data_IF_549884377780
#
_entry.id   IF_549884377780
#
_cell.length_a   1.000
_cell.length_b   1.000
_cell.length_c   1.000
_cell.angle_alpha   90.00
_cell.angle_beta   90.00
_cell.angle_gamma   90.00
#
_symmetry.space_group_name_H-M   'P 1'
#
loop_
_entity.id
_entity.type
_entity.pdbx_description
1 polymer ?
#
# COMPACT_ATOMS: atom_id res chain seq x y z
N UNK A 1 -3.34 -21.84 11.27
CA UNK A 1 -3.69 -20.67 10.52
C UNK A 1 -2.54 -19.78 11.09
N UNK A 2 -1.95 -18.77 10.54
CA UNK A 2 -1.46 -17.81 10.33
C UNK A 2 -1.90 -16.36 11.00
N UNK A 3 -2.27 -16.22 12.35
CA UNK A 3 -3.20 -14.68 12.60
C UNK A 3 -2.65 -13.71 11.83
N UNK A 4 -4.00 -12.86 11.12
CA UNK A 4 -3.68 -11.81 10.61
C UNK A 4 -3.12 -10.32 11.68
N UNK A 5 -2.33 -9.90 11.91
CA UNK A 5 -1.73 -9.00 13.07
C UNK A 5 -0.87 -8.10 12.32
N UNK A 6 -1.45 -6.89 13.02
CA UNK A 6 -0.91 -5.48 12.99
C UNK A 6 -0.58 -5.34 14.03
N UNK A 7 1.06 -5.19 14.05
CA UNK A 7 1.87 -4.57 15.61
C UNK A 7 2.98 -4.04 15.72
N UNK A 8 3.06 -2.71 16.09
CA UNK A 8 4.26 -2.32 15.94
C UNK A 8 4.56 -1.32 17.50
N UNK A 9 5.82 -1.67 18.57
CA UNK A 9 5.99 -0.79 19.63
C UNK A 9 6.18 0.29 19.41
N UNK A 10 5.51 1.31 19.05
CA UNK A 10 6.14 2.73 18.82
C UNK A 10 6.61 3.39 20.31
N UNK A 11 6.72 2.86 21.27
CA UNK A 11 7.24 3.29 22.57
C UNK A 11 8.69 2.95 22.45
N UNK A 12 9.56 2.79 21.94
CA UNK A 12 10.69 2.85 21.64
C UNK A 12 11.60 3.86 20.80
N UNK A 13 10.46 4.65 20.24
CA UNK A 13 10.88 5.87 19.28
C UNK A 13 10.75 6.72 20.68
N UNK A 14 11.51 7.03 21.12
CA UNK A 14 12.36 8.33 22.23
C UNK A 14 13.63 9.02 21.19
N UNK A 15 12.76 9.90 21.72
CA UNK A 15 14.32 11.21 21.35
C UNK A 15 15.41 10.75 21.37
N UNK A 16 16.27 10.08 22.46
CA UNK A 16 17.37 9.46 22.61
C UNK A 16 17.59 8.16 21.58
N UNK A 17 16.57 7.49 21.31
CA UNK A 17 16.77 6.46 19.85
C UNK A 17 16.99 6.96 18.80
N UNK A 18 16.62 8.24 18.17
CA UNK A 18 16.09 8.90 17.08
C UNK A 18 17.29 9.34 16.90
N UNK A 19 18.78 10.18 17.86
CA UNK A 19 19.62 11.01 17.75
C UNK A 19 20.65 9.92 17.03
N UNK A 20 20.44 8.50 17.51
CA UNK A 20 21.50 7.61 17.04
C UNK A 20 20.86 6.83 15.49
N UNK A 21 19.61 7.61 14.93
CA UNK A 21 19.35 6.73 14.06
C UNK A 21 18.72 7.51 13.02
N UNK A 22 19.21 8.72 12.15
CA UNK A 22 19.10 10.07 11.66
C UNK A 22 18.29 9.66 10.47
N UNK A 23 18.18 8.31 9.89
CA UNK A 23 17.41 7.72 8.87
C UNK A 23 15.84 7.29 9.07
N UNK A 24 15.54 7.53 10.39
CA UNK A 24 14.00 7.62 10.76
C UNK A 24 13.21 8.87 10.79
N UNK A 25 13.77 9.62 11.83
CA UNK A 25 13.85 11.47 11.29
C UNK A 25 13.56 11.52 9.79
N UNK A 26 14.65 11.42 9.16
CA UNK A 26 14.90 11.67 7.44
C UNK A 26 13.30 10.60 6.29
N UNK A 27 13.15 9.32 7.27
CA UNK A 27 11.73 8.86 6.73
C UNK A 27 10.93 9.33 7.15
N UNK A 28 10.53 9.67 8.11
CA UNK A 28 9.33 11.00 8.86
C UNK A 28 9.06 12.16 8.24
N UNK A 29 10.09 12.62 7.82
CA UNK A 29 10.53 14.12 6.84
C UNK A 29 10.04 13.97 5.52
N UNK A 30 10.14 12.88 5.47
CA UNK A 30 9.30 12.41 3.84
C UNK A 30 8.23 11.36 3.73
N UNK A 31 7.00 11.36 4.96
CA UNK A 31 6.00 10.78 5.16
C UNK A 31 4.76 11.55 4.79
N UNK A 32 4.18 11.45 3.59
CA UNK A 32 2.79 11.72 3.33
C UNK A 32 1.96 11.28 3.88
N UNK A 33 0.86 11.10 5.01
CA UNK A 33 -0.27 10.99 5.30
C UNK A 33 -1.33 10.69 3.86
N UNK A 34 -2.85 9.67 3.42
CA UNK A 34 -3.40 9.84 2.96
C UNK A 34 -4.16 10.87 2.84
N UNK A 35 -4.64 11.58 1.57
CA UNK A 35 -5.08 12.96 1.46
C UNK A 35 -4.18 14.50 1.41
N UNK A 36 -3.02 13.66 1.42
CA UNK A 36 -2.13 14.54 0.74
C UNK A 36 -1.14 13.86 -0.14
N UNK A 37 -1.29 14.57 -0.98
CA UNK A 37 0.04 14.81 -2.30
C UNK A 37 1.29 14.61 -1.74
N UNK A 38 2.43 14.12 -2.23
CA UNK A 38 3.89 13.46 -2.28
C UNK A 38 4.02 15.16 -3.26
N UNK A 39 5.05 16.17 -2.87
CA UNK A 39 5.77 16.63 -4.13
C UNK A 39 6.14 15.76 -5.65
N UNK A 40 6.30 16.01 -6.61
CA UNK A 40 6.17 15.46 -8.05
C UNK A 40 7.69 16.00 -8.46
N UNK A 41 8.65 15.13 -8.82
CA UNK A 41 9.59 15.40 -9.83
C UNK A 41 9.57 15.14 -11.32
N UNK A 42 10.03 15.48 -12.06
CA UNK A 42 9.77 15.17 -13.43
C UNK A 42 10.97 14.55 -13.73
N UNK A 43 10.41 13.44 -14.18
CA UNK A 43 11.70 12.26 -14.40
C UNK A 43 11.86 11.69 -15.89
N UNK A 44 13.19 11.92 -16.23
CA UNK A 44 13.26 11.38 -17.30
C UNK A 44 14.35 9.86 -17.55
N UNK A 45 13.18 8.55 -18.01
CA UNK A 45 13.54 7.56 -18.31
C UNK A 45 14.95 8.17 -19.27
N UNK A 46 15.96 6.95 -18.34
CA UNK A 46 17.43 7.10 -19.70
C UNK A 46 16.87 5.79 -20.14
N UNK A 47 17.92 5.62 -21.63
CA UNK A 47 18.06 4.32 -22.93
C UNK A 47 18.36 2.97 -22.41
N UNK A 48 18.38 2.86 -20.77
CA UNK A 48 18.43 1.81 -20.54
C UNK A 48 17.16 1.28 -19.59
N UNK A 49 16.06 2.03 -19.39
CA UNK A 49 14.87 1.65 -18.58
C UNK A 49 13.78 1.50 -19.42
N UNK A 50 12.98 0.15 -18.94
CA UNK A 50 11.56 0.29 -20.30
C UNK A 50 10.74 1.01 -19.38
N UNK A 51 10.58 1.87 -18.35
CA UNK A 51 9.81 2.52 -18.03
C UNK A 51 9.37 4.29 -18.52
N UNK A 52 8.03 4.45 -18.84
CA UNK A 52 7.97 5.65 -19.11
C UNK A 52 8.38 6.82 -18.50
N UNK A 53 8.95 7.95 -19.05
CA UNK A 53 9.26 9.43 -18.59
C UNK A 53 7.95 9.90 -17.80
N UNK A 54 8.34 11.03 -16.48
CA UNK A 54 7.16 11.60 -16.43
C UNK A 54 6.74 11.72 -14.97
N UNK A 55 5.67 12.21 -14.19
CA UNK A 55 5.75 12.90 -12.79
C UNK A 55 6.13 11.63 -12.25
N UNK A 56 7.46 11.96 -10.69
CA UNK A 56 7.78 10.65 -10.11
C UNK A 56 7.64 11.42 -8.49
N UNK A 57 6.34 10.72 -7.70
CA UNK A 57 6.94 11.20 -6.09
C UNK A 57 8.02 11.37 -5.44
N UNK A 58 8.39 12.13 -4.72
CA UNK A 58 9.35 12.56 -3.96
C UNK A 58 8.57 12.48 -2.24
N UNK A 59 7.90 11.71 -1.78
CA UNK A 59 7.14 11.55 -0.65
C UNK A 59 6.99 10.00 -0.67
N UNK A 60 6.74 9.53 0.85
CA UNK A 60 6.32 8.23 1.14
C UNK A 60 5.23 7.81 1.83
N UNK A 61 4.88 7.02 1.72
CA UNK A 61 3.47 6.07 1.93
C UNK A 61 3.62 5.15 3.25
N UNK A 62 2.75 5.07 4.19
CA UNK A 62 3.34 3.89 5.26
C UNK A 62 2.33 2.76 5.33
N UNK A 63 3.08 1.76 5.45
CA UNK A 63 2.39 0.26 5.72
C UNK A 63 2.52 -0.34 7.12
N UNK A 64 1.52 -0.49 7.49
CA UNK A 64 2.11 -1.11 9.23
C UNK A 64 2.19 -2.36 9.10
N UNK A 65 3.07 -3.23 9.60
CA UNK A 65 2.71 -4.65 9.78
C UNK A 65 3.18 -5.66 10.77
N UNK A 66 3.10 -7.06 11.01
CA UNK A 66 3.39 -7.74 12.28
C UNK A 66 5.00 -7.68 12.69
N UNK A 67 5.50 -6.46 13.31
CA UNK A 67 6.68 -6.51 13.89
C UNK A 67 7.53 -5.19 13.17
N UNK A 68 7.05 -4.47 12.13
CA UNK A 68 7.74 -3.41 11.08
C UNK A 68 6.50 -2.67 10.84
N UNK A 69 7.05 -1.18 10.28
CA UNK A 69 6.56 -0.83 9.72
C UNK A 69 7.28 -0.34 8.42
N UNK A 70 6.74 -0.52 6.59
CA UNK A 70 7.45 -0.14 5.72
C UNK A 70 6.52 0.86 4.84
N UNK A 71 8.00 1.95 4.53
CA UNK A 71 7.69 2.90 3.28
C UNK A 71 7.78 2.90 2.14
N UNK A 72 6.90 3.63 1.43
CA UNK A 72 7.08 3.43 -0.54
C UNK A 72 7.04 4.11 -0.71
N UNK A 73 7.69 4.83 -1.62
CA UNK A 73 7.10 5.59 -2.76
C UNK A 73 6.98 4.75 -4.20
N UNK A 74 6.12 5.65 -4.52
CA UNK A 74 5.53 5.21 -6.19
C UNK A 74 5.33 3.60 -6.26
N UNK A 75 5.12 2.80 -4.39
CA UNK A 75 5.11 1.42 -4.79
C UNK A 75 6.24 0.74 -4.49
N UNK A 76 7.15 1.19 -4.39
CA UNK A 76 8.68 0.92 -4.38
C UNK A 76 8.59 0.69 -2.70
N UNK A 77 9.34 0.24 -2.11
CA UNK A 77 9.63 -0.44 -0.63
C UNK A 77 11.08 0.19 -0.70
N UNK A 78 10.94 1.72 -0.24
CA UNK A 78 11.93 2.35 0.05
C UNK A 78 12.80 1.77 1.47
N UNK A 79 12.17 1.69 2.47
CA UNK A 79 13.07 0.98 3.71
C UNK A 79 11.80 0.41 4.45
N UNK A 80 12.14 -0.35 5.19
CA UNK A 80 11.64 -1.78 6.27
C UNK A 80 12.17 -1.32 7.40
N UNK A 81 11.27 -0.64 8.22
CA UNK A 81 11.74 -0.45 9.77
C UNK A 81 11.41 -1.12 10.44
N UNK A 82 11.77 -1.81 11.67
CA UNK A 82 11.60 -2.92 12.75
C UNK A 82 11.00 -1.92 14.04
N UNK A 83 10.57 -2.75 14.82
CA UNK A 83 10.51 -1.77 15.75
C UNK A 83 10.80 -3.23 17.44
N UNK A 84 11.22 -3.20 17.10
CA UNK A 84 11.56 -4.97 18.12
C UNK A 84 12.41 -4.62 19.71
N UNK A 85 13.11 -5.42 19.83
CA UNK A 85 14.24 -5.20 20.97
C UNK A 85 15.09 -3.86 21.02
N UNK A 86 14.94 -3.24 19.69
CA UNK A 86 15.58 -2.18 19.32
C UNK A 86 14.69 -1.50 18.20
N UNK A 87 15.36 0.27 17.67
CA UNK A 87 15.20 0.01 16.62
C UNK A 87 16.28 -0.12 14.98
N UNK A 88 15.57 -0.55 13.72
CA UNK A 88 16.75 -0.88 13.04
C UNK A 88 15.68 -0.87 11.79
N UNK A 89 16.70 -0.67 10.70
CA UNK A 89 15.38 -0.61 9.28
C UNK A 89 16.88 -1.45 8.40
N UNK A 90 16.11 -1.63 6.90
CA UNK A 90 16.98 -2.26 5.91
C UNK A 90 16.25 -1.70 4.58
N UNK A 91 17.38 -1.07 3.88
CA UNK A 91 16.47 -1.14 2.37
C UNK A 91 17.22 -1.92 1.14
N UNK A 92 16.26 -2.23 0.43
CA UNK A 92 17.33 -2.24 -1.29
C UNK A 92 18.62 -1.98 -1.37
N UNK A 93 19.51 -3.16 -2.01
CA UNK A 93 21.26 -2.37 -2.07
C UNK A 93 20.85 -1.21 -3.20
N UNK A 94 19.94 -1.45 -4.71
CA UNK A 94 19.62 -0.94 -5.56
C UNK A 94 19.46 0.61 -5.42
N UNK A 95 19.22 1.12 -4.00
CA UNK A 95 18.94 2.50 -3.73
C UNK A 95 20.42 3.00 -3.19
N UNK A 96 20.74 2.67 -2.73
CA UNK A 96 22.32 2.67 -2.10
C UNK A 96 23.00 3.01 -3.05
N UNK A 97 23.61 2.50 -4.22
CA UNK A 97 24.93 2.25 -5.05
C UNK A 97 24.04 2.46 -6.88
N UNK A 98 25.30 3.22 -7.28
CA UNK A 98 24.62 3.43 -8.78
C UNK A 98 25.19 2.22 -9.29
N UNK A 99 26.05 1.06 -9.05
CA UNK A 99 25.84 -0.39 -9.41
C UNK A 99 25.30 -1.26 -8.53
N UNK A 100 24.09 -1.89 -8.47
CA UNK A 100 23.44 -2.64 -7.68
C UNK A 100 24.02 -4.06 -8.11
N UNK A 101 24.31 -4.97 -7.46
CA UNK A 101 24.02 -5.92 -7.50
C UNK A 101 22.65 -6.69 -7.72
N UNK A 102 22.77 -7.88 -9.40
CA UNK A 102 21.69 -8.03 -9.13
C UNK A 102 21.17 -9.25 -8.62
N UNK A 103 21.50 -9.36 -7.28
CA UNK A 103 20.54 -10.08 -6.63
C UNK A 103 19.34 -9.05 -5.56
N UNK A 104 18.74 -9.68 -5.63
CA UNK A 104 17.48 -9.35 -3.91
C UNK A 104 18.25 -9.20 -2.55
N UNK A 105 19.33 -8.25 -2.40
CA UNK A 105 20.04 -7.74 -1.22
C UNK A 105 19.58 -6.51 -0.98
N UNK A 106 19.65 -6.81 0.58
CA UNK A 106 19.18 -5.70 1.53
C UNK A 106 20.37 -5.11 2.49
N UNK A 107 20.26 -3.52 2.73
CA UNK A 107 21.63 -3.51 3.61
C UNK A 107 20.62 -2.70 4.86
N UNK A 108 21.37 -3.05 5.94
CA UNK A 108 20.99 -2.11 6.96
C UNK A 108 21.44 -0.91 6.86
N UNK A 109 20.62 -0.10 7.49
CA UNK A 109 20.89 1.17 7.51
C UNK A 109 21.72 2.17 8.69
N UNK A 110 22.83 2.37 8.87
CA UNK A 110 23.31 3.15 9.65
C UNK A 110 23.46 4.17 9.64
N UNK A 111 24.04 5.43 10.80
CA UNK A 111 23.84 6.77 11.05
C UNK A 111 24.31 7.15 9.91
N UNK A 112 25.56 6.77 9.19
CA UNK A 112 25.71 7.30 7.99
C UNK A 112 24.93 7.05 6.44
N UNK A 113 23.51 6.94 6.92
CA UNK A 113 22.28 6.61 6.02
C UNK A 113 21.16 7.37 6.47
N UNK A 114 21.36 8.96 6.11
CA UNK A 114 20.31 10.01 6.09
C UNK A 114 19.96 10.70 5.09
N UNK A 115 19.90 10.01 4.01
CA UNK A 115 18.91 10.36 2.57
C UNK A 115 18.44 9.90 1.90
N UNK A 116 16.91 9.28 2.66
CA UNK A 116 15.87 8.53 2.15
C UNK A 116 15.41 9.59 0.84
N UNK A 117 15.49 10.70 0.26
CA UNK A 117 15.64 11.48 -1.02
C UNK A 117 16.45 10.95 -2.09
N UNK A 118 17.62 10.52 -1.66
CA UNK A 118 18.08 10.19 -2.56
C UNK A 118 17.70 8.46 -3.20
N UNK A 119 17.30 7.62 -2.35
CA UNK A 119 16.70 6.59 -2.22
C UNK A 119 15.16 6.28 -3.09
N UNK A 120 14.99 7.51 -3.06
CA UNK A 120 13.43 7.71 -3.34
C UNK A 120 13.89 8.25 -5.03
N UNK A 121 14.32 9.14 -5.06
CA UNK A 121 15.35 9.44 -6.41
C UNK A 121 15.62 7.99 -7.14
N UNK A 122 16.36 7.28 -6.84
CA UNK A 122 17.00 5.99 -7.69
C UNK A 122 15.77 5.18 -7.73
N UNK A 123 14.77 4.99 -6.57
CA UNK A 123 13.42 4.38 -6.88
C UNK A 123 12.55 4.30 -8.20
N UNK A 124 12.80 5.55 -8.60
CA UNK A 124 12.02 6.22 -9.84
C UNK A 124 11.85 5.49 -10.84
N UNK A 125 13.48 4.89 -11.49
CA UNK A 125 13.76 3.97 -12.17
C UNK A 125 12.88 2.45 -12.70
N UNK A 126 12.51 2.23 -11.17
CA UNK A 126 11.41 1.31 -11.04
C UNK A 126 9.84 1.23 -10.81
N UNK A 127 9.42 2.00 -11.19
CA UNK A 127 7.65 2.40 -10.66
C UNK A 127 7.61 1.92 -11.81
N UNK A 128 5.90 1.59 -11.58
CA UNK A 128 5.26 1.05 -12.65
C UNK A 128 3.68 1.79 -12.77
N UNK A 129 3.24 1.61 -13.85
CA UNK A 129 2.19 3.20 -13.84
C UNK A 129 1.27 2.73 -12.98
N UNK A 130 1.06 1.45 -12.91
CA UNK A 130 0.03 0.85 -11.87
C UNK A 130 0.09 1.41 -10.80
N UNK A 131 0.96 1.33 -10.02
CA UNK A 131 1.81 1.95 -8.66
C UNK A 131 1.73 3.76 -8.57
N UNK A 132 2.18 4.04 -9.61
CA UNK A 132 1.61 5.49 -9.75
C UNK A 132 0.61 5.78 -9.47
N UNK A 133 -0.72 5.15 -10.31
CA UNK A 133 -2.05 5.33 -9.85
C UNK A 133 -2.27 5.11 -8.47
N UNK A 134 -1.84 3.86 -8.10
CA UNK A 134 -2.63 3.96 -6.58
C UNK A 134 -2.01 5.06 -5.34
N UNK A 135 -0.51 5.97 -5.88
CA UNK A 135 0.12 6.83 -5.26
C UNK A 135 -1.08 8.05 -5.50
N UNK A 136 -2.10 8.14 -6.90
CA UNK A 136 -2.99 9.39 -7.23
C UNK A 136 -4.28 8.87 -6.12
N UNK A 137 -4.36 8.08 -6.19
CA UNK A 137 -5.78 7.53 -5.31
C UNK A 137 -5.74 7.73 -3.94
N UNK A 138 -4.19 7.39 -3.43
CA UNK A 138 -3.55 7.64 -1.78
C UNK A 138 -4.10 9.35 -1.94
N UNK A 139 -3.41 10.14 -2.44
CA UNK A 139 -3.08 11.88 -2.09
C UNK A 139 -4.69 11.99 -2.32
N UNK A 140 -5.95 11.48 -3.07
CA UNK A 140 -7.13 11.75 -3.50
C UNK A 140 -8.24 11.51 -1.92
N UNK A 141 -7.54 10.47 -0.96
CA UNK A 141 -8.53 9.69 -0.02
C UNK A 141 -7.55 9.60 1.04
N UNK A 142 -8.15 10.40 1.84
CA UNK A 142 -7.82 10.40 3.65
C UNK A 142 -8.05 9.36 4.29
N UNK A 143 -9.04 8.43 3.97
CA UNK A 143 -9.38 7.26 4.27
C UNK A 143 -8.57 5.86 4.20
N UNK A 144 -7.62 6.29 3.16
CA UNK A 144 -6.82 5.09 2.85
C UNK A 144 -5.74 4.78 4.04
N UNK A 145 -5.72 3.73 4.71
CA UNK A 145 -4.85 3.62 6.06
C UNK A 145 -3.90 2.22 5.70
N UNK A 146 -3.89 1.58 4.89
CA UNK A 146 -2.61 0.75 4.10
C UNK A 146 -2.48 0.32 2.88
N UNK A 147 -1.62 0.15 2.58
CA UNK A 147 -1.30 -0.34 1.03
C UNK A 147 -0.27 -1.51 0.77
N UNK A 148 -1.08 -2.20 -0.17
CA UNK A 148 -0.02 -3.65 -0.16
C UNK A 148 -0.32 -4.27 1.25
N UNK A 149 -1.80 -4.59 1.44
CA UNK A 149 -1.74 -5.40 2.29
C UNK A 149 -1.50 -6.78 2.43
N UNK A 150 -0.63 -7.08 3.01
CA UNK A 150 0.10 -8.86 2.83
C UNK A 150 -0.91 -9.91 3.28
N UNK A 151 -1.32 -10.57 3.00
CA UNK A 151 -2.04 -11.11 3.14
C UNK A 151 -0.85 -12.86 3.84
N UNK A 152 -1.45 -13.65 4.70
CA UNK A 152 -0.72 -14.80 5.06
C UNK A 152 -0.60 -15.48 3.99
N UNK A 153 0.82 -16.08 4.28
CA UNK A 153 1.19 -17.09 2.93
C UNK A 153 0.23 -18.17 2.92
N UNK A 154 -0.50 -18.18 1.68
CA UNK A 154 -1.10 -19.36 1.15
C UNK A 154 -1.87 -20.31 0.93
N UNK A 155 -1.35 -21.63 0.99
CA UNK A 155 -1.54 -22.72 -0.20
C UNK A 155 -2.19 -22.77 -1.04
N UNK A 156 -1.84 -22.09 -2.63
CA UNK A 156 -2.91 -22.06 -3.91
C UNK A 156 -2.65 -23.36 -4.63
N UNK A 157 -3.67 -24.29 -4.78
CA UNK A 157 -3.32 -25.62 -5.71
C UNK A 157 -2.84 -25.08 -7.22
N UNK A 158 -1.98 -24.81 -7.66
CA UNK A 158 -1.72 -24.91 -9.47
C UNK A 158 -2.75 -25.95 -9.94
N UNK A 159 -3.79 -25.56 -10.88
CA UNK A 159 -4.88 -26.25 -11.75
C UNK A 159 -4.17 -26.76 -12.79
N UNK A 160 -3.20 -26.80 -13.36
CA UNK A 160 -2.34 -27.45 -14.33
C UNK A 160 -1.62 -28.18 -13.95
N UNK A 161 -1.23 -28.22 -12.87
CA UNK A 161 0.04 -29.40 -12.21
C UNK A 161 -0.21 -29.83 -10.69
N UNK A 162 -1.37 -29.43 -9.90
CA UNK A 162 -2.10 -30.16 -8.91
C UNK A 162 -0.82 -29.78 -7.66
N UNK A 163 -0.24 -29.08 -8.12
CA UNK A 163 1.03 -28.83 -6.64
C UNK A 163 0.35 -27.36 -6.18
N UNK A 164 0.07 -27.83 -4.96
CA UNK A 164 0.08 -26.71 -3.81
C UNK A 164 1.23 -26.01 -3.81
N UNK A 165 1.31 -24.30 -4.09
CA UNK A 165 2.25 -23.72 -4.06
C UNK A 165 1.93 -22.21 -2.87
N UNK A 166 3.13 -21.94 -1.84
CA UNK A 166 3.12 -20.99 -1.41
C UNK A 166 2.97 -19.82 -1.82
N UNK A 167 1.90 -18.69 -2.07
CA UNK A 167 1.81 -17.48 -2.69
C UNK A 167 1.16 -16.36 -1.41
N UNK A 168 2.20 -15.30 -1.53
CA UNK A 168 2.12 -14.60 -0.93
C UNK A 168 1.29 -13.18 -1.79
N UNK A 169 -0.27 -13.33 -1.48
CA UNK A 169 -1.06 -12.04 -2.53
C UNK A 169 -0.85 -10.99 -1.09
N UNK A 170 -1.10 -10.24 -1.98
CA UNK A 170 -1.42 -8.78 -1.67
C UNK A 170 -2.31 -7.81 -2.51
N UNK A 171 -3.22 -7.11 -1.88
CA UNK A 171 -4.60 -6.14 -1.67
C UNK A 171 -3.97 -5.34 -2.20
N UNK A 172 -3.76 -4.02 -2.86
CA UNK A 172 -3.46 -2.91 -3.33
C UNK A 172 -3.71 -1.90 -2.25
N UNK A 173 -5.04 -1.82 -1.84
CA UNK A 173 -5.32 -0.70 -1.34
C UNK A 173 -6.58 -1.05 -0.22
N UNK A 174 -6.24 -0.65 1.12
CA UNK A 174 -7.48 -0.80 1.98
C UNK A 174 -7.79 0.60 3.36
N UNK A 175 -8.94 0.95 2.65
CA UNK A 175 -9.93 2.36 2.86
C UNK A 175 -10.77 1.69 4.50
N UNK A 176 -11.01 3.44 4.92
CA UNK A 176 -12.12 2.78 5.51
C UNK A 176 -13.18 3.85 5.02
N UNK A 177 -14.33 3.14 5.55
CA UNK A 177 -15.85 3.76 4.62
C UNK A 177 -16.76 4.45 5.92
N UNK A 178 -17.62 5.08 5.61
CA UNK A 178 -18.30 5.55 6.87
C UNK A 178 -19.75 4.37 6.76
N UNK A 179 -20.62 4.29 7.80
CA UNK A 179 -21.24 3.76 7.89
C UNK A 179 -22.71 3.96 8.79
N UNK A 180 -23.52 3.44 8.80
CA UNK A 180 -24.56 4.29 9.55
C UNK A 180 -23.90 4.26 11.49
N UNK A 181 -23.22 3.39 11.50
CA UNK A 181 -22.59 2.98 13.12
C UNK A 181 -21.73 3.30 13.41
N UNK A 182 -21.12 3.81 12.08
CA UNK A 182 -19.26 4.38 12.78
C UNK A 182 -18.32 4.11 11.38
N UNK A 183 -17.82 3.29 11.34
CA UNK A 183 -16.75 2.68 10.28
C UNK A 183 -16.43 1.70 9.43
N UNK A 184 -16.14 1.25 8.48
CA UNK A 184 -16.29 -0.15 8.11
C UNK A 184 -14.93 -0.37 7.36
N UNK A 185 -13.98 -1.31 6.99
CA UNK A 185 -12.77 -2.02 5.89
C UNK A 185 -13.51 -1.81 5.00
N UNK A 186 -12.98 -1.09 3.85
CA UNK A 186 -12.96 -1.83 2.30
C UNK A 186 -11.83 -2.31 2.02
N UNK A 187 -11.60 -2.90 0.61
CA UNK A 187 -10.61 -3.56 0.02
C UNK A 187 -10.27 -3.30 -1.34
N UNK A 188 -9.01 -2.86 -1.99
CA UNK A 188 -9.14 -2.54 -3.61
C UNK A 188 -7.85 -2.79 -3.93
N UNK A 189 -8.18 -3.74 -4.89
CA UNK A 189 -6.95 -4.40 -5.74
C UNK A 189 -7.16 -3.15 -7.60
N UNK A 190 -6.00 -2.53 -7.71
CA UNK A 190 -5.68 -1.45 -9.02
C UNK A 190 -5.64 -2.42 -9.96
N UNK A 191 -5.93 -1.89 -11.19
CA UNK A 191 -5.72 -2.60 -12.62
C UNK A 191 -5.51 -1.93 -13.50
N UNK A 192 -4.55 -1.51 -14.38
CA UNK A 192 -4.53 -1.03 -16.03
C UNK A 192 -4.95 -1.44 -16.78
N UNK A 193 -6.13 -1.23 -17.67
CA UNK A 193 -6.69 -1.84 -19.06
C UNK A 193 -5.65 -2.42 -19.53
N UNK A 194 -4.62 -2.53 -19.99
CA UNK A 194 -3.42 -3.40 -20.39
C UNK A 194 -2.88 -4.42 -19.49
N UNK A 195 -3.30 -4.58 -18.24
CA UNK A 195 -3.39 -5.64 -17.51
C UNK A 195 -3.80 -6.89 -18.16
N UNK A 196 -2.54 -8.21 -18.28
CA UNK A 196 -2.89 -9.44 -18.62
C UNK A 196 -3.81 -9.99 -18.13
N UNK A 197 -3.75 -10.01 -16.56
CA UNK A 197 -4.92 -10.74 -15.86
C UNK A 197 -5.81 -10.43 -16.04
N UNK A 198 -6.56 -9.43 -16.59
CA UNK A 198 -8.06 -8.34 -17.09
C UNK A 198 -8.28 -9.13 -18.92
N UNK A 199 -7.38 -9.10 -19.23
CA UNK A 199 -7.38 -9.55 -20.80
C UNK A 199 -7.69 -11.23 -21.04
N UNK A 200 -7.99 -11.51 -22.09
CA UNK A 200 -8.27 -12.95 -22.31
C UNK A 200 -9.14 -13.20 -23.56
N UNK A 201 -8.59 -13.45 -24.69
CA UNK A 201 -9.54 -14.25 -25.94
C UNK A 201 -10.85 -15.32 -25.66
N UNK A 202 -10.58 -16.18 -24.09
CA UNK A 202 -11.66 -17.04 -23.70
C UNK A 202 -12.65 -15.87 -23.10
N UNK A 203 -13.53 -17.02 -22.38
CA UNK A 203 -14.96 -16.30 -21.51
C UNK A 203 -14.45 -15.79 -20.24
N UNK A 204 -13.41 -16.43 -19.62
CA UNK A 204 -12.70 -16.28 -18.25
C UNK A 204 -11.43 -15.24 -18.01
N UNK A 205 -10.93 -14.26 -17.36
CA UNK A 205 -10.41 -13.37 -17.03
C UNK A 205 -9.30 -14.17 -15.80
N UNK A 206 -8.12 -14.20 -16.15
CA UNK A 206 -7.17 -14.30 -14.50
C UNK A 206 -7.66 -13.61 -13.46
N UNK A 207 -7.93 -12.42 -13.69
CA UNK A 207 -8.45 -11.73 -12.48
C UNK A 207 -9.82 -11.98 -11.56
N UNK A 208 -10.05 -13.00 -12.23
CA UNK A 208 -11.82 -13.58 -11.37
C UNK A 208 -11.06 -14.62 -10.41
N UNK A 209 -10.08 -15.63 -10.67
CA UNK A 209 -9.20 -16.77 -9.76
C UNK A 209 -8.70 -15.62 -8.53
N UNK A 210 -8.03 -14.36 -9.25
CA UNK A 210 -7.73 -13.72 -7.99
C UNK A 210 -8.36 -13.16 -7.06
N UNK A 211 -9.29 -12.63 -7.39
CA UNK A 211 -10.89 -12.53 -6.55
C UNK A 211 -11.49 -13.57 -5.81
N UNK A 212 -11.32 -14.78 -6.25
CA UNK A 212 -11.93 -15.82 -5.58
C UNK A 212 -11.32 -16.07 -4.80
N UNK A 213 -10.07 -15.80 -4.97
CA UNK A 213 -8.41 -16.12 -3.79
C UNK A 213 -8.58 -15.34 -2.46
N UNK A 214 -8.90 -13.98 -2.71
CA UNK A 214 -9.29 -12.81 -1.39
C UNK A 214 -10.47 -13.50 -0.99
N UNK A 215 -11.95 -14.16 -2.07
CA UNK A 215 -12.96 -14.00 -0.87
C UNK A 215 -12.78 -15.26 -0.42
N UNK A 216 -12.05 -16.60 -0.34
CA UNK A 216 -11.99 -17.59 0.04
C UNK A 216 -11.19 -17.42 1.38
N UNK A 217 -10.36 -16.44 1.25
CA UNK A 217 -9.56 -16.03 2.49
C UNK A 217 -10.08 -15.71 3.44
N UNK A 218 -11.22 -14.18 3.26
CA UNK A 218 -11.98 -13.58 3.74
C UNK A 218 -12.87 -14.39 4.74
N UNK A 219 -13.45 -15.84 3.78
CA UNK A 219 -14.40 -16.65 4.33
C UNK A 219 -14.04 -17.57 5.21
N UNK A 220 -12.41 -17.72 5.22
CA UNK A 220 -11.83 -18.23 6.71
C UNK A 220 -12.41 -17.83 8.04
N UNK A 221 -12.61 -19.02 9.42
CA UNK A 221 -13.09 -18.57 10.25
C UNK A 221 -11.81 -17.47 10.69
N UNK A 222 -12.68 -16.79 11.48
CA UNK A 222 -11.79 -15.79 12.52
C UNK A 222 -11.03 -14.31 11.69
N UNK A 223 -11.05 -14.91 10.00
CA UNK A 223 -10.30 -13.66 9.78
C UNK A 223 -11.18 -12.26 9.36
N UNK A 224 -12.13 -12.31 9.57
CA UNK A 224 -13.05 -10.65 9.68
C UNK A 224 -12.01 -9.88 11.41
N UNK A 225 -12.39 -10.96 12.32
CA UNK A 225 -12.12 -10.68 13.70
C UNK A 225 -10.89 -10.10 13.74
N UNK A 226 -9.60 -11.04 13.15
CA UNK A 226 -8.22 -10.46 13.11
C UNK A 226 -7.98 -9.25 12.11
N UNK A 227 -8.45 -9.32 10.83
CA UNK A 227 -8.40 -7.69 9.80
C UNK A 227 -8.89 -6.70 11.23
N UNK A 228 -10.26 -6.72 11.52
CA UNK A 228 -10.71 -5.66 12.25
C UNK A 228 -10.04 -5.22 13.25
N UNK A 229 -9.75 -6.15 14.33
CA UNK A 229 -8.37 -6.08 15.15
C UNK A 229 -7.23 -5.45 14.99
N UNK A 230 -6.85 -5.90 13.64
CA UNK A 230 -5.61 -5.48 12.92
C UNK A 230 -5.83 -3.80 12.70
N UNK A 231 -6.55 -3.30 12.08
CA UNK A 231 -7.03 -2.08 11.51
C UNK A 231 -7.02 -1.23 12.18
N UNK A 232 -8.00 -1.57 13.63
CA UNK A 232 -7.61 -0.73 15.15
C UNK A 232 -6.64 -0.74 15.48
N UNK A 233 -5.85 -1.31 15.22
CA UNK A 233 -4.08 -1.31 15.87
C UNK A 233 -3.41 -0.39 14.80
N UNK A 234 -3.56 -0.46 13.80
CA UNK A 234 -2.90 0.47 12.84
C UNK A 234 -3.34 1.69 12.52
N UNK A 235 -4.48 2.04 12.98
CA UNK A 235 -5.24 3.46 13.41
C UNK A 235 -3.89 3.93 14.27
N UNK A 236 -4.48 3.10 15.50
CA UNK A 236 -3.29 4.09 16.61
C UNK A 236 -1.85 3.67 16.23
N UNK A 237 -1.20 2.95 15.63
CA UNK A 237 0.28 3.23 15.53
C UNK A 237 0.57 4.41 14.74
N UNK A 238 -0.64 4.46 13.37
CA UNK A 238 0.01 5.60 12.54
C UNK A 238 -0.15 7.27 13.43
N UNK A 239 -1.41 7.14 13.94
CA UNK A 239 -1.38 8.25 15.28
C UNK A 239 -0.53 8.44 16.08
N UNK A 240 0.08 7.48 16.70
CA UNK A 240 1.79 7.39 17.71
C UNK A 240 2.74 8.06 16.26
N UNK A 241 3.33 7.28 15.24
CA UNK A 241 4.21 7.59 14.39
C UNK A 241 4.42 9.21 13.95
N UNK A 242 2.88 9.47 14.21
CA UNK A 242 2.63 11.07 13.65
C UNK A 242 3.10 11.96 15.03
N UNK A 243 2.45 11.62 15.95
CA UNK A 243 2.95 12.16 17.13
C UNK A 243 4.10 12.24 17.12
N UNK A 244 5.06 11.08 17.69
CA UNK A 244 6.70 11.55 17.50
C UNK A 244 7.01 12.15 16.56
N UNK A 245 6.68 12.54 15.23
CA UNK A 245 7.36 13.42 14.39
C UNK A 245 7.11 14.69 14.95
N UNK A 246 5.92 14.99 14.98
CA UNK A 246 5.30 16.40 15.52
C UNK A 246 6.21 16.57 17.10
N UNK A 247 6.54 15.65 17.97
CA UNK A 247 7.44 15.90 18.80
C UNK A 247 8.87 16.28 18.52
N UNK A 248 9.10 15.79 17.75
CA UNK A 248 10.55 16.02 16.48
C UNK A 248 10.75 17.21 15.73
N UNK A 249 9.80 18.24 15.65
CA UNK A 249 9.62 18.80 15.10
C UNK A 249 9.46 18.83 13.95
N UNK A 250 8.87 18.12 13.16
CA UNK A 250 8.90 17.77 11.84
C UNK A 250 7.45 18.06 11.50
N UNK A 251 7.07 18.71 10.26
CA UNK A 251 5.81 19.55 9.83
C UNK A 251 5.30 17.97 8.96
N UNK A 252 4.77 17.36 9.43
CA UNK A 252 4.33 15.72 8.81
C UNK A 252 2.76 16.12 8.92
N UNK A 253 1.82 16.86 7.55
CA UNK A 253 0.68 16.71 7.28
C UNK A 253 -0.77 15.95 8.59
N UNK A 254 -1.81 16.36 8.48
CA UNK A 254 -2.50 16.01 9.35
C UNK A 254 -3.11 14.65 8.76
N UNK A 255 -3.57 13.65 9.97
CA UNK A 255 -4.35 12.84 9.20
C UNK A 255 -6.01 12.88 9.12
N UNK A 256 -6.29 12.31 8.45
CA UNK A 256 -8.00 11.98 8.23
C UNK A 256 -8.52 11.82 9.47
N UNK A 257 -9.90 12.29 9.95
CA UNK A 257 -10.34 12.55 11.11
C UNK A 257 -10.56 11.12 11.36
N UNK A 258 -11.33 10.42 10.78
CA UNK A 258 -11.65 8.89 10.67
C UNK A 258 -10.58 8.20 11.87
N UNK A 259 -9.45 8.37 10.98
CA UNK A 259 -8.14 7.53 11.71
C UNK A 259 -7.79 8.03 13.19
N UNK A 260 -8.29 8.90 13.34
CA UNK A 260 -7.97 9.92 14.92
C UNK A 260 -8.92 9.25 15.64
N UNK A 261 -10.10 9.06 15.20
CA UNK A 261 -11.87 8.93 15.75
C UNK A 261 -11.03 7.50 16.15
N UNK A 262 -11.40 6.61 15.71
CA UNK A 262 -10.72 4.86 15.75
C UNK A 262 -9.36 5.06 16.50
N UNK A 263 -8.29 5.39 16.28
CA UNK A 263 -7.12 5.18 17.32
C UNK A 263 -7.96 5.26 18.70
N UNK A 264 -8.12 6.76 18.87
CA UNK A 264 -8.85 7.13 20.31
C UNK A 264 -9.89 5.95 20.83
N UNK A 265 -11.23 5.67 20.05
CA UNK A 265 -11.91 5.30 20.47
C UNK A 265 -12.17 3.85 18.71
N UNK A 266 -11.47 2.68 19.18
CA UNK A 266 -11.77 1.62 18.19
C UNK A 266 -12.72 1.05 17.97
N UNK A 267 -13.91 1.29 19.01
CA UNK A 267 -15.47 0.34 18.52
C UNK A 267 -15.99 1.24 17.40
N UNK A 268 -15.30 2.30 17.07
CA UNK A 268 -16.04 3.02 15.99
C UNK A 268 -15.45 2.25 15.07
N UNK A 269 -14.38 1.61 14.80
CA UNK A 269 -14.61 0.54 13.41
C UNK A 269 -15.22 -0.58 13.89
N UNK A 270 -16.29 -0.89 12.61
CA UNK A 270 -17.14 -1.89 13.38
C UNK A 270 -17.06 -2.91 12.88
N UNK A 271 -17.21 -3.07 11.37
CA UNK A 271 -16.81 -4.64 10.56
C UNK A 271 -16.01 -3.96 9.23
N UNK A 272 -15.69 -5.53 8.43
CA UNK A 272 -15.05 -5.88 7.12
C UNK A 272 -15.95 -6.23 6.54
N UNK A 273 -16.00 -5.04 5.23
CA UNK A 273 -16.63 -5.34 3.71
C UNK A 273 -15.63 -6.53 3.30
N UNK A 274 -16.01 -7.79 3.04
CA UNK A 274 -15.46 -8.82 2.55
C UNK A 274 -15.03 -8.95 1.56
N UNK A 275 -15.85 -8.05 0.61
CA UNK A 275 -15.74 -8.12 -0.92
C UNK A 275 -14.45 -7.26 -1.57
N UNK A 276 -13.34 -7.51 -2.04
CA UNK A 276 -12.63 -6.71 -2.75
C UNK A 276 -12.72 -6.13 -3.80
N UNK A 277 -12.78 -5.26 -4.05
CA UNK A 277 -13.50 -4.11 -5.31
C UNK A 277 -12.26 -4.22 -5.66
N UNK A 278 -12.31 -3.57 -7.38
CA UNK A 278 -11.84 -3.43 -8.52
C UNK A 278 -11.15 -1.78 -9.21
N UNK A 279 -9.96 -1.48 -8.81
CA UNK A 279 -10.24 -0.06 -9.33
C UNK A 279 -9.29 -0.09 -10.44
N UNK A 280 -9.83 0.63 -11.32
CA UNK A 280 -9.28 0.53 -13.02
C UNK A 280 -9.15 1.94 -13.34
N UNK A 281 -7.82 1.85 -13.66
CA UNK A 281 -7.17 3.64 -14.72
C UNK A 281 -7.66 3.23 -15.84
N UNK A 282 -8.79 3.93 -16.07
CA UNK A 282 -9.48 4.54 -17.64
C UNK A 282 -8.92 5.62 -18.15
N UNK A 283 -8.58 6.44 -17.69
CA UNK A 283 -7.93 7.77 -17.58
C UNK A 283 -7.34 7.53 -19.44
N UNK A 284 -6.22 7.43 -19.52
CA UNK A 284 -5.78 7.01 -21.00
C UNK A 284 -6.84 6.29 -22.06
N UNK A 285 -7.92 5.88 -21.41
CA UNK A 285 -8.40 5.01 -22.72
C UNK A 285 -8.13 4.16 -23.37
N UNK A 286 -8.97 2.53 -23.53
CA UNK A 286 -8.45 1.61 -24.57
C UNK A 286 -10.00 0.73 -25.16
N UNK A 287 -9.76 1.74 -26.37
CA UNK A 287 -11.34 1.28 -26.70
C UNK A 287 -11.37 -0.49 -26.70
N UNK A 288 -10.36 -1.37 -27.10
CA UNK A 288 -10.50 -3.02 -27.13
C UNK A 288 -10.72 -3.00 -25.46
N UNK A 289 -10.26 -2.73 -24.44
CA UNK A 289 -10.83 -2.88 -23.11
C UNK A 289 -12.07 -3.07 -23.14
N UNK A 290 -12.48 -1.70 -23.31
CA UNK A 290 -13.89 -1.39 -23.16
C UNK A 290 -14.81 -2.40 -23.68
N UNK A 291 -14.52 -2.71 -25.14
CA UNK A 291 -15.12 -2.82 -25.98
C UNK A 291 -15.47 -4.75 -25.78
N UNK A 292 -13.93 -5.67 -25.81
CA UNK A 292 -13.82 -6.97 -25.46
C UNK A 292 -13.96 -7.37 -24.34
N UNK A 293 -13.16 -6.37 -23.15
CA UNK A 293 -12.47 -7.20 -22.13
C UNK A 293 -13.49 -6.68 -20.83
N UNK A 294 -14.02 -5.55 -20.59
CA UNK A 294 -14.81 -4.71 -19.74
C UNK A 294 -15.94 -5.87 -19.39
N UNK A 295 -16.66 -6.21 -20.22
CA UNK A 295 -17.70 -6.86 -20.41
C UNK A 295 -17.87 -8.46 -19.77
N UNK A 296 -16.61 -9.12 -19.59
CA UNK A 296 -16.48 -10.12 -18.71
C UNK A 296 -16.01 -10.02 -17.83
N UNK A 297 -16.24 -8.88 -17.07
CA UNK A 297 -15.82 -8.73 -15.74
C UNK A 297 -16.82 -7.90 -14.72
N UNK A 298 -17.87 -7.35 -15.60
CA UNK A 298 -18.82 -6.51 -15.28
C UNK A 298 -19.66 -6.79 -13.85
N UNK A 299 -19.48 -8.10 -13.21
CA UNK A 299 -20.37 -8.54 -12.06
C UNK A 299 -19.40 -8.39 -10.99
N UNK A 300 -18.06 -8.50 -11.37
CA UNK A 300 -17.18 -8.02 -10.32
C UNK A 300 -17.27 -6.70 -9.75
N UNK A 301 -17.54 -6.40 -8.39
CA UNK A 301 -17.44 -4.98 -7.91
C UNK A 301 -16.43 -4.18 -8.48
N UNK A 302 -16.80 -2.99 -8.84
CA UNK A 302 -15.60 -2.11 -9.56
C UNK A 302 -15.49 -0.67 -9.90
N UNK A 303 -14.51 0.02 -9.50
CA UNK A 303 -14.38 1.63 -9.52
C UNK A 303 -14.07 2.32 -11.04
N UNK A 304 -14.38 2.47 -11.92
CA UNK A 304 -13.11 2.93 -12.82
C UNK A 304 -13.05 4.65 -13.02
N UNK A 305 -11.58 4.73 -12.70
CA UNK A 305 -11.35 5.76 -12.86
C UNK A 305 -11.03 6.74 -14.31
N UNK A 306 -12.03 7.73 -14.67
CA UNK A 306 -12.20 7.67 -16.15
C UNK A 306 -11.59 9.11 -16.13
N UNK A 307 -11.38 10.29 -14.73
CA UNK A 307 -11.12 11.32 -15.12
C UNK A 307 -10.19 11.07 -13.42
N UNK A 308 -9.61 12.47 -13.04
CA UNK A 308 -9.14 12.99 -11.89
C UNK A 308 -9.89 13.15 -10.43
N UNK A 309 -11.65 13.89 -11.18
CA UNK A 309 -12.83 13.57 -10.32
C UNK A 309 -13.04 12.16 -9.48
N UNK A 310 -12.63 10.95 -10.66
CA UNK A 310 -13.31 9.57 -10.22
C UNK A 310 -11.64 9.20 -9.62
N UNK A 311 -10.79 10.03 -9.10
CA UNK A 311 -9.79 9.29 -7.86
C UNK A 311 -10.50 8.92 -6.69
N UNK A 312 -11.56 9.78 -6.18
CA UNK A 312 -12.12 9.85 -5.07
C UNK A 312 -12.39 8.39 -5.48
N UNK A 313 -12.43 7.54 -4.17
CA UNK A 313 -13.02 6.71 -3.41
C UNK A 313 -14.74 6.10 -3.33
N UNK A 314 -15.59 5.51 -4.22
CA UNK A 314 -16.86 5.63 -3.97
C UNK A 314 -17.28 5.28 -2.87
N UNK A 315 -18.14 6.02 -1.64
CA UNK A 315 -18.84 5.67 -0.88
C UNK A 315 -20.43 4.80 -1.39
N UNK A 316 -19.59 3.32 -1.34
CA UNK A 316 -20.26 2.49 -2.63
C UNK A 316 -21.88 1.99 -1.36
N UNK A 317 -22.45 2.50 -1.85
CA UNK A 317 -24.41 2.26 -1.08
C UNK A 317 -24.33 0.44 -1.11
N UNK A 318 -24.15 0.00 0.23
CA UNK A 318 -24.72 -1.48 0.47
C UNK A 318 -25.81 -1.85 -0.20
#
# INVERSE_FOLDING_TARGET
MTKFERKLNTKILKSTDLTTTPWMIDLLRHWYPADHAAPMVDWAASGKTRKLSGPRPMGLRLAVRNGYANFYCGGQSIARVTMGRGLSAETHQKYLADKAPNAQSYTKLGADHADAASWMARSHAYHGIEKLFVEDVCAANGTVIDIEMGLPSLNVINPATGIAQKVALRIDLVALKEVADGWQVVFWEAKLPSDSRMRTTGETPHIRAQMTTYADWFAQPEVSADVLAAYRETCKIIVALRQVAVDEGIDVPPLHQAIIDIADTPSLLKRIDTQVRLLIDMRKGDKRFDEEHLPKIVDIPMHCVRSDADLILPVVRS
#
